data_IF_650213819617
#
_entry.id   IF_650213819617
#
_cell.length_a   1.000
_cell.length_b   1.000
_cell.length_c   1.000
_cell.angle_alpha   90.00
_cell.angle_beta   90.00
_cell.angle_gamma   90.00
#
_symmetry.space_group_name_H-M   'P 1'
#
loop_
_entity.id
_entity.type
_entity.pdbx_description
1 polymer ?
2 branched ?
3 branched ?
4 water ?
#
# COMPACT_ATOMS: atom_id res chain seq x y z
N UNK A 1 8.44 2.90 31.41
CA UNK A 1 7.94 4.26 31.68
C UNK A 1 8.72 5.45 31.15
N UNK A 2 9.92 5.23 30.62
CA UNK A 2 10.80 6.34 30.18
C UNK A 2 11.37 6.13 28.80
N UNK A 3 10.86 5.18 28.05
CA UNK A 3 11.35 4.93 26.71
C UNK A 3 10.24 4.34 25.82
N UNK A 4 10.33 4.69 24.55
CA UNK A 4 9.43 4.26 23.50
C UNK A 4 10.25 3.74 22.35
N UNK A 5 9.87 2.59 21.84
CA UNK A 5 10.50 2.06 20.65
C UNK A 5 9.46 1.80 19.57
N UNK A 6 9.70 2.30 18.38
CA UNK A 6 8.84 2.12 17.24
C UNK A 6 9.63 1.43 16.15
N UNK A 7 9.11 0.31 15.67
CA UNK A 7 9.68 -0.35 14.52
C UNK A 7 8.87 0.04 13.26
N UNK A 8 9.55 0.66 12.31
CA UNK A 8 8.92 1.10 11.07
C UNK A 8 9.45 0.30 9.91
N UNK A 9 8.55 -0.29 9.15
CA UNK A 9 8.84 -1.01 7.91
C UNK A 9 8.44 -0.17 6.73
N UNK A 10 9.28 -0.13 5.71
CA UNK A 10 9.03 0.77 4.56
C UNK A 10 9.30 0.00 3.26
N UNK A 11 8.34 0.03 2.36
CA UNK A 11 8.48 -0.61 1.04
C UNK A 11 8.32 0.38 -0.09
N UNK A 12 9.27 0.40 -1.01
CA UNK A 12 9.26 1.16 -2.23
C UNK A 12 9.16 0.21 -3.40
N UNK A 13 8.42 0.61 -4.44
CA UNK A 13 8.21 -0.27 -5.59
C UNK A 13 9.49 -0.59 -6.35
N UNK A 14 10.42 0.36 -6.40
CA UNK A 14 11.67 0.15 -7.13
C UNK A 14 12.74 -0.53 -6.31
N UNK A 15 12.51 -0.71 -5.02
CA UNK A 15 13.48 -1.28 -4.12
C UNK A 15 14.68 -0.45 -3.75
N UNK A 16 14.71 0.80 -4.16
CA UNK A 16 15.87 1.66 -3.97
C UNK A 16 15.63 2.58 -2.78
N UNK A 17 16.33 2.30 -1.69
CA UNK A 17 16.11 2.99 -0.44
C UNK A 17 17.16 4.03 -0.06
N UNK A 18 18.26 4.17 -0.83
CA UNK A 18 19.32 5.08 -0.45
C UNK A 18 18.78 6.52 -0.24
N UNK A 19 19.13 7.04 0.94
CA UNK A 19 18.78 8.36 1.36
C UNK A 19 17.48 8.51 2.10
N UNK A 20 16.57 7.56 1.94
CA UNK A 20 15.27 7.69 2.60
C UNK A 20 15.47 7.51 4.08
N UNK A 21 14.74 8.31 4.84
CA UNK A 21 14.84 8.32 6.30
C UNK A 21 13.51 8.83 6.87
N UNK A 22 13.40 8.81 8.20
CA UNK A 22 12.11 9.09 8.87
C UNK A 22 12.25 10.30 9.77
N UNK A 23 11.39 11.28 9.54
CA UNK A 23 11.28 12.46 10.40
C UNK A 23 10.13 12.17 11.38
N UNK A 24 10.45 12.07 12.66
CA UNK A 24 9.52 11.67 13.72
C UNK A 24 9.54 12.65 14.83
N UNK A 25 8.37 13.07 15.28
CA UNK A 25 8.28 14.05 16.38
C UNK A 25 7.28 13.58 17.44
N UNK A 26 7.61 13.81 18.71
CA UNK A 26 6.64 13.57 19.77
C UNK A 26 5.42 14.45 19.63
N UNK A 27 4.22 13.89 19.80
CA UNK A 27 2.96 14.63 19.79
C UNK A 27 2.42 14.54 21.23
N UNK A 28 2.27 13.33 21.78
CA UNK A 28 1.48 13.11 23.00
C UNK A 28 2.29 12.14 23.86
N UNK A 29 2.36 12.35 25.19
CA UNK A 29 1.65 13.42 25.92
C UNK A 29 2.32 14.78 25.88
N UNK A 30 3.56 14.86 25.41
CA UNK A 30 4.32 16.12 25.37
C UNK A 30 4.92 16.26 23.99
N UNK A 31 4.56 17.34 23.29
CA UNK A 31 4.98 17.57 21.91
C UNK A 31 6.37 18.21 21.87
N UNK A 32 7.12 17.87 20.83
CA UNK A 32 8.47 18.35 20.65
C UNK A 32 8.70 18.48 19.16
N UNK A 33 9.67 19.27 18.76
CA UNK A 33 10.17 19.24 17.38
C UNK A 33 10.73 17.85 17.09
N UNK A 34 10.78 17.53 15.80
CA UNK A 34 11.19 16.24 15.29
C UNK A 34 12.68 16.14 15.13
N UNK A 35 13.08 14.92 14.78
CA UNK A 35 14.45 14.56 14.46
C UNK A 35 14.40 13.51 13.31
N UNK A 36 15.54 13.28 12.66
CA UNK A 36 15.66 12.27 11.63
C UNK A 36 16.23 10.97 12.21
N UNK A 37 15.65 9.87 11.73
CA UNK A 37 16.02 8.53 12.10
C UNK A 37 16.28 7.70 10.87
N UNK A 38 17.35 6.90 10.93
CA UNK A 38 17.78 6.12 9.78
C UNK A 38 17.27 4.69 9.87
N UNK A 39 17.11 4.07 8.69
CA UNK A 39 16.89 2.66 8.61
C UNK A 39 18.14 1.90 9.04
N UNK A 40 17.90 0.84 9.79
CA UNK A 40 18.88 0.03 10.52
C UNK A 40 18.94 -1.42 9.98
N UNK A 41 17.96 -1.85 9.19
CA UNK A 41 17.84 -3.24 8.82
C UNK A 41 17.01 -3.40 7.59
N UNK A 42 16.73 -4.66 7.24
CA UNK A 42 16.05 -5.02 6.01
C UNK A 42 15.28 -6.32 6.28
N UNK A 43 14.20 -6.53 5.56
CA UNK A 43 13.52 -7.80 5.58
C UNK A 43 12.86 -7.97 4.21
N UNK A 44 11.98 -8.95 4.05
CA UNK A 44 11.43 -9.18 2.74
C UNK A 44 10.48 -8.08 2.23
N UNK A 45 10.03 -7.23 3.14
CA UNK A 45 9.16 -6.11 2.77
C UNK A 45 9.89 -4.86 2.38
N UNK A 46 11.10 -4.70 2.87
CA UNK A 46 11.88 -3.50 2.60
C UNK A 46 12.75 -3.12 3.74
N UNK A 47 12.90 -1.85 4.01
CA UNK A 47 13.82 -1.46 5.07
C UNK A 47 13.11 -1.43 6.41
N UNK A 48 13.87 -1.51 7.48
CA UNK A 48 13.39 -1.49 8.84
C UNK A 48 14.16 -0.42 9.61
N UNK A 49 13.45 0.40 10.38
CA UNK A 49 14.04 1.34 11.30
C UNK A 49 13.54 0.94 12.71
N UNK A 50 14.47 0.80 13.64
CA UNK A 50 14.18 0.71 15.07
C UNK A 50 14.46 2.08 15.67
N UNK A 51 13.40 2.77 16.09
CA UNK A 51 13.47 4.13 16.54
C UNK A 51 13.26 4.15 18.05
N UNK A 52 14.20 4.69 18.79
CA UNK A 52 14.11 4.69 20.24
C UNK A 52 14.04 6.15 20.67
N UNK A 53 13.04 6.47 21.51
CA UNK A 53 12.85 7.81 22.02
C UNK A 53 12.84 7.76 23.53
N UNK A 54 13.59 8.65 24.19
CA UNK A 54 13.77 8.58 25.64
C UNK A 54 12.61 9.19 26.48
N UNK A 55 11.36 8.90 26.08
CA UNK A 55 10.17 9.28 26.84
C UNK A 55 9.09 8.25 26.58
N UNK A 56 8.05 8.29 27.39
CA UNK A 56 6.93 7.36 27.23
C UNK A 56 5.88 8.10 26.39
N UNK A 57 5.75 7.70 25.13
CA UNK A 57 4.93 8.42 24.14
C UNK A 57 3.72 7.58 23.76
N UNK A 58 2.57 8.23 23.58
CA UNK A 58 1.37 7.61 23.07
C UNK A 58 1.09 7.99 21.59
N UNK A 59 1.71 9.07 21.08
CA UNK A 59 1.53 9.47 19.70
C UNK A 59 2.75 10.20 19.22
N UNK A 60 3.17 9.85 18.00
CA UNK A 60 4.19 10.61 17.31
C UNK A 60 3.72 10.98 15.90
N UNK A 61 4.27 12.03 15.33
CA UNK A 61 4.16 12.31 13.91
C UNK A 61 5.30 11.64 13.18
N UNK A 62 5.07 11.37 11.90
CA UNK A 62 6.08 10.77 11.04
C UNK A 62 5.89 11.30 9.62
N UNK A 63 7.02 11.60 8.99
CA UNK A 63 7.07 11.83 7.55
C UNK A 63 8.25 11.04 7.02
N UNK A 64 8.02 10.37 5.89
CA UNK A 64 9.08 9.69 5.16
C UNK A 64 9.69 10.67 4.16
N UNK A 65 10.99 10.86 4.28
CA UNK A 65 11.66 11.95 3.54
C UNK A 65 12.92 11.42 2.91
N UNK A 66 13.32 12.10 1.83
CA UNK A 66 14.56 11.78 1.12
C UNK A 66 15.63 12.78 1.53
N UNK A 67 16.66 12.26 2.18
CA UNK A 67 17.78 13.07 2.73
C UNK A 67 17.16 14.24 3.53
N UNK A 68 17.68 15.46 3.40
CA UNK A 68 17.20 16.60 4.18
C UNK A 68 16.12 17.34 3.47
N UNK A 69 14.97 16.69 3.38
CA UNK A 69 13.80 17.20 2.72
C UNK A 69 13.96 17.43 1.22
N UNK A 70 14.72 16.59 0.54
CA UNK A 70 14.72 16.68 -0.93
C UNK A 70 13.36 16.34 -1.53
N UNK A 71 12.65 15.44 -0.85
CA UNK A 71 11.33 14.99 -1.22
C UNK A 71 10.65 14.38 -0.02
N UNK A 72 9.33 14.30 -0.10
CA UNK A 72 8.52 13.55 0.86
C UNK A 72 7.81 12.44 0.10
N UNK A 73 7.64 11.31 0.76
CA UNK A 73 6.85 10.21 0.25
C UNK A 73 5.57 10.23 1.07
N UNK A 74 4.53 10.85 0.50
CA UNK A 74 3.30 11.27 1.13
C UNK A 74 3.62 12.55 1.87
N UNK A 75 3.10 13.66 1.38
CA UNK A 75 3.54 14.97 1.84
C UNK A 75 2.86 15.45 3.16
N UNK A 76 1.72 14.91 3.49
CA UNK A 76 0.97 15.37 4.68
C UNK A 76 1.55 14.72 5.93
N UNK A 77 1.38 15.37 7.06
CA UNK A 77 1.75 14.82 8.34
C UNK A 77 0.93 13.57 8.58
N UNK A 78 1.57 12.53 9.10
CA UNK A 78 0.85 11.34 9.53
C UNK A 78 1.32 11.02 10.94
N UNK A 79 0.61 10.08 11.58
CA UNK A 79 0.79 9.79 12.99
C UNK A 79 0.76 8.31 13.28
N UNK A 80 1.44 7.93 14.35
CA UNK A 80 1.47 6.57 14.89
C UNK A 80 1.02 6.61 16.34
N UNK A 81 0.03 5.77 16.68
CA UNK A 81 -0.51 5.63 18.03
C UNK A 81 0.17 4.45 18.67
N UNK A 82 0.61 4.62 19.92
CA UNK A 82 1.50 3.70 20.59
C UNK A 82 0.91 3.32 21.95
N UNK A 83 0.88 2.02 22.24
CA UNK A 83 0.50 1.44 23.54
C UNK A 83 1.74 0.88 24.25
N UNK A 84 1.92 1.25 25.52
CA UNK A 84 2.96 0.68 26.34
C UNK A 84 4.38 0.83 25.79
N UNK A 85 4.59 1.97 25.12
CA UNK A 85 5.92 2.35 24.74
C UNK A 85 6.48 1.55 23.59
N UNK A 86 5.63 0.83 22.86
CA UNK A 86 6.09 0.03 21.72
C UNK A 86 5.04 0.07 20.63
N UNK A 87 5.49 0.24 19.39
CA UNK A 87 4.63 0.07 18.23
C UNK A 87 5.42 -0.48 17.06
N UNK A 88 4.69 -0.98 16.06
CA UNK A 88 5.29 -1.49 14.84
C UNK A 88 4.34 -1.24 13.68
N UNK A 89 4.82 -0.61 12.62
CA UNK A 89 3.98 -0.22 11.51
C UNK A 89 4.67 -0.53 10.21
N UNK A 90 3.84 -0.58 9.18
CA UNK A 90 4.23 -0.85 7.80
C UNK A 90 3.73 0.29 6.94
N UNK A 91 4.65 0.83 6.16
CA UNK A 91 4.39 1.97 5.30
C UNK A 91 4.77 1.58 3.88
N UNK A 92 3.83 1.82 2.98
CA UNK A 92 4.04 1.61 1.55
C UNK A 92 4.19 2.96 0.84
N UNK A 93 5.09 3.01 -0.12
CA UNK A 93 5.31 4.19 -0.96
C UNK A 93 4.01 4.74 -1.53
N UNK A 94 3.76 6.00 -1.24
CA UNK A 94 2.63 6.71 -1.83
C UNK A 94 1.24 6.34 -1.31
N UNK A 95 1.22 5.47 -0.31
CA UNK A 95 -0.01 5.02 0.35
C UNK A 95 -0.16 5.77 1.66
N UNK A 96 -1.26 6.49 1.80
CA UNK A 96 -1.47 7.34 2.98
C UNK A 96 -1.63 6.54 4.27
N UNK A 97 -2.42 5.48 4.20
CA UNK A 97 -2.68 4.71 5.42
C UNK A 97 -1.43 4.04 5.96
N UNK A 98 -1.19 4.21 7.25
CA UNK A 98 -0.13 3.48 7.96
C UNK A 98 -0.75 2.20 8.54
N UNK A 99 -0.14 1.07 8.25
CA UNK A 99 -0.67 -0.21 8.69
C UNK A 99 -0.03 -0.73 9.96
N UNK A 100 -0.85 -1.40 10.78
CA UNK A 100 -0.40 -1.95 12.05
C UNK A 100 -0.22 -3.49 12.02
N UNK A 101 -0.34 -4.06 10.83
CA UNK A 101 0.07 -5.43 10.61
C UNK A 101 0.55 -5.51 9.17
N UNK A 102 1.43 -6.47 8.93
CA UNK A 102 2.07 -6.58 7.64
C UNK A 102 1.07 -6.94 6.53
N UNK A 103 0.97 -6.17 5.46
CA UNK A 103 0.08 -6.53 4.33
C UNK A 103 0.49 -7.88 3.72
N UNK B 2 -21.27 1.11 -25.22
CA UNK B 2 -21.45 -0.36 -25.00
C UNK B 2 -20.10 -1.09 -24.80
N UNK B 3 -19.26 -0.55 -23.95
CA UNK B 3 -17.89 -1.06 -23.78
C UNK B 3 -17.42 -0.51 -22.45
N UNK B 4 -16.70 -1.33 -21.68
CA UNK B 4 -16.05 -0.92 -20.45
C UNK B 4 -14.61 -1.36 -20.55
N UNK B 5 -13.68 -0.47 -20.34
CA UNK B 5 -12.26 -0.84 -20.31
C UNK B 5 -11.71 -0.52 -18.94
N UNK B 6 -11.11 -1.52 -18.31
CA UNK B 6 -10.44 -1.38 -17.03
C UNK B 6 -8.98 -1.74 -17.13
N UNK B 7 -8.12 -0.83 -16.74
CA UNK B 7 -6.68 -1.11 -16.64
C UNK B 7 -6.40 -1.31 -15.16
N UNK B 8 -5.87 -2.49 -14.84
CA UNK B 8 -5.57 -2.88 -13.48
C UNK B 8 -4.06 -3.03 -13.36
N UNK B 9 -3.48 -2.26 -12.44
CA UNK B 9 -2.07 -2.36 -12.06
C UNK B 9 -1.95 -3.13 -10.76
N UNK B 10 -0.97 -4.05 -10.64
CA UNK B 10 -0.89 -4.92 -9.47
C UNK B 10 0.57 -5.06 -9.05
N UNK B 11 0.84 -4.75 -7.78
CA UNK B 11 2.16 -4.88 -7.19
C UNK B 11 2.16 -5.88 -6.05
N UNK B 12 3.10 -6.80 -6.12
CA UNK B 12 3.39 -7.74 -5.06
C UNK B 12 4.79 -7.41 -4.49
N UNK B 13 4.95 -7.42 -3.16
CA UNK B 13 6.26 -6.99 -2.66
C UNK B 13 7.30 -8.10 -2.84
N UNK B 14 6.86 -9.37 -3.08
CA UNK B 14 7.74 -10.50 -3.41
C UNK B 14 8.21 -10.60 -4.90
N UNK B 15 7.66 -9.76 -5.77
CA UNK B 15 8.02 -9.73 -7.16
C UNK B 15 7.67 -10.94 -7.95
N UNK B 16 6.86 -11.85 -7.38
CA UNK B 16 6.56 -13.18 -7.92
C UNK B 16 5.09 -13.16 -8.37
N UNK B 17 4.91 -12.93 -9.66
CA UNK B 17 3.56 -12.73 -10.22
C UNK B 17 2.97 -13.91 -10.97
N UNK B 18 3.77 -14.95 -11.24
CA UNK B 18 3.28 -16.06 -12.04
C UNK B 18 2.03 -16.67 -11.42
N UNK B 19 1.04 -16.85 -12.28
CA UNK B 19 -0.21 -17.49 -11.94
C UNK B 19 -1.26 -16.55 -11.38
N UNK B 20 -0.88 -15.35 -10.93
CA UNK B 20 -1.85 -14.39 -10.45
C UNK B 20 -2.67 -13.86 -11.61
N UNK B 21 -3.98 -13.74 -11.41
CA UNK B 21 -4.93 -13.32 -12.43
C UNK B 21 -6.14 -12.64 -11.76
N UNK B 22 -7.07 -12.12 -12.56
CA UNK B 22 -8.16 -11.31 -12.03
C UNK B 22 -9.48 -11.94 -12.36
N UNK B 23 -10.29 -12.17 -11.34
CA UNK B 23 -11.68 -12.58 -11.55
C UNK B 23 -12.54 -11.34 -11.46
N UNK B 24 -13.11 -10.98 -12.61
CA UNK B 24 -13.93 -9.74 -12.69
C UNK B 24 -15.33 -10.07 -13.17
N UNK B 25 -16.32 -9.47 -12.53
CA UNK B 25 -17.73 -9.70 -12.88
C UNK B 25 -18.50 -8.36 -12.90
N UNK B 26 -19.45 -8.21 -13.82
CA UNK B 26 -20.29 -7.02 -13.83
C UNK B 26 -21.18 -6.98 -12.61
N UNK B 27 -21.42 -5.77 -12.09
CA UNK B 27 -22.26 -5.58 -10.93
C UNK B 27 -23.37 -4.53 -11.06
N UNK B 28 -23.11 -3.38 -11.66
CA UNK B 28 -24.15 -2.55 -12.25
C UNK B 28 -23.92 -2.02 -13.60
N UNK B 29 -24.99 -1.88 -14.39
CA UNK B 29 -26.39 -2.09 -13.98
C UNK B 29 -26.92 -3.53 -14.03
N UNK B 30 -26.07 -4.47 -14.38
CA UNK B 30 -26.43 -5.89 -14.25
C UNK B 30 -25.31 -6.62 -13.54
N UNK B 31 -25.71 -7.68 -12.90
CA UNK B 31 -24.80 -8.60 -12.23
C UNK B 31 -24.85 -9.88 -13.04
N UNK B 32 -23.67 -10.41 -13.40
CA UNK B 32 -23.52 -11.70 -14.09
C UNK B 32 -22.31 -12.41 -13.49
N UNK B 33 -22.30 -13.72 -13.63
CA UNK B 33 -21.07 -14.50 -13.36
C UNK B 33 -19.85 -13.91 -14.10
N UNK B 34 -18.69 -13.98 -13.46
CA UNK B 34 -17.48 -13.36 -13.96
C UNK B 34 -16.66 -14.26 -14.86
N UNK B 35 -15.48 -13.78 -15.16
CA UNK B 35 -14.51 -14.41 -16.00
C UNK B 35 -13.14 -14.09 -15.43
N UNK B 36 -12.18 -14.93 -15.76
CA UNK B 36 -10.78 -14.65 -15.48
C UNK B 36 -10.11 -13.81 -16.57
N UNK B 37 -9.29 -12.87 -16.13
CA UNK B 37 -8.53 -11.98 -16.99
C UNK B 37 -7.07 -12.04 -16.57
N UNK B 38 -6.22 -12.16 -17.55
CA UNK B 38 -4.80 -12.25 -17.33
C UNK B 38 -4.08 -10.95 -17.48
N UNK B 39 -2.98 -10.83 -16.77
CA UNK B 39 -2.10 -9.70 -16.96
C UNK B 39 -1.46 -9.75 -18.33
N UNK B 40 -1.59 -8.64 -19.06
CA UNK B 40 -1.19 -8.43 -20.46
C UNK B 40 0.16 -7.74 -20.63
N UNK B 41 0.68 -7.12 -19.56
CA UNK B 41 1.78 -6.20 -19.66
C UNK B 41 2.42 -5.96 -18.31
N UNK B 42 3.34 -5.01 -18.30
CA UNK B 42 4.07 -4.66 -17.09
C UNK B 42 4.63 -3.27 -17.17
N UNK B 43 4.79 -2.67 -16.00
CA UNK B 43 5.48 -1.39 -15.85
C UNK B 43 6.24 -1.37 -14.50
N UNK B 44 6.66 -0.18 -14.09
CA UNK B 44 7.52 -0.04 -12.92
C UNK B 44 6.80 -0.41 -11.61
N UNK B 45 5.48 -0.48 -11.66
CA UNK B 45 4.69 -0.81 -10.47
C UNK B 45 4.45 -2.29 -10.37
N UNK B 46 4.48 -2.99 -11.48
CA UNK B 46 4.28 -4.43 -11.48
C UNK B 46 3.50 -4.83 -12.71
N UNK B 47 2.54 -5.69 -12.58
CA UNK B 47 1.81 -6.17 -13.74
C UNK B 47 0.66 -5.27 -14.11
N UNK B 48 0.26 -5.37 -15.38
CA UNK B 48 -0.84 -4.59 -15.95
C UNK B 48 -1.79 -5.52 -16.71
N UNK B 49 -3.09 -5.34 -16.48
CA UNK B 49 -4.12 -6.05 -17.22
C UNK B 49 -5.00 -4.99 -17.86
N UNK B 50 -5.25 -5.13 -19.16
CA UNK B 50 -6.28 -4.38 -19.87
C UNK B 50 -7.51 -5.25 -20.07
N UNK B 51 -8.57 -4.94 -19.34
CA UNK B 51 -9.77 -5.75 -19.25
C UNK B 51 -10.86 -5.05 -20.08
N UNK B 52 -11.38 -5.73 -21.07
CA UNK B 52 -12.49 -5.14 -21.84
C UNK B 52 -13.76 -5.97 -21.67
N UNK B 53 -14.87 -5.32 -21.35
CA UNK B 53 -16.15 -6.00 -21.22
C UNK B 53 -17.05 -5.27 -22.24
N UNK B 54 -17.68 -5.94 -23.21
CA UNK B 54 -18.62 -5.27 -24.14
C UNK B 54 -20.00 -5.02 -23.50
N UNK B 55 -20.01 -4.31 -22.39
CA UNK B 55 -21.24 -3.84 -21.75
C UNK B 55 -20.99 -2.46 -21.17
N UNK B 56 -22.03 -1.64 -21.10
CA UNK B 56 -21.96 -0.39 -20.39
C UNK B 56 -22.16 -0.74 -18.92
N UNK B 57 -21.18 -0.38 -18.11
CA UNK B 57 -21.15 -0.71 -16.70
C UNK B 57 -20.73 0.51 -15.89
N UNK B 58 -21.28 0.62 -14.68
CA UNK B 58 -20.78 1.60 -13.70
C UNK B 58 -20.02 0.96 -12.56
N UNK B 59 -20.09 -0.35 -12.43
CA UNK B 59 -19.43 -1.02 -11.33
C UNK B 59 -19.16 -2.46 -11.69
N UNK B 60 -17.97 -2.95 -11.32
CA UNK B 60 -17.63 -4.33 -11.44
C UNK B 60 -17.03 -4.80 -10.11
N UNK B 61 -17.08 -6.11 -9.90
CA UNK B 61 -16.41 -6.76 -8.82
C UNK B 61 -15.06 -7.29 -9.34
N UNK B 62 -14.14 -7.45 -8.40
CA UNK B 62 -12.79 -7.97 -8.66
C UNK B 62 -12.27 -8.73 -7.48
N UNK B 63 -11.64 -9.88 -7.80
CA UNK B 63 -10.83 -10.62 -6.82
C UNK B 63 -9.52 -10.94 -7.54
N UNK B 64 -8.42 -10.73 -6.84
CA UNK B 64 -7.10 -11.12 -7.34
C UNK B 64 -6.84 -12.53 -6.81
N UNK B 65 -6.61 -13.47 -7.72
CA UNK B 65 -6.53 -14.90 -7.39
C UNK B 65 -5.30 -15.55 -8.02
N UNK B 66 -4.87 -16.65 -7.40
CA UNK B 66 -3.79 -17.44 -7.93
C UNK B 66 -4.35 -18.64 -8.63
N UNK B 67 -4.06 -18.76 -9.93
CA UNK B 67 -4.52 -19.87 -10.73
C UNK B 67 -6.01 -20.03 -10.56
N UNK B 68 -6.51 -21.27 -10.47
CA UNK B 68 -7.94 -21.49 -10.33
C UNK B 68 -8.31 -21.58 -8.85
N UNK B 69 -8.29 -20.42 -8.21
CA UNK B 69 -8.67 -20.28 -6.82
C UNK B 69 -7.78 -21.03 -5.86
N UNK B 70 -6.49 -21.14 -6.20
CA UNK B 70 -5.53 -21.62 -5.21
C UNK B 70 -5.42 -20.70 -4.03
N UNK B 71 -5.58 -19.39 -4.23
CA UNK B 71 -5.57 -18.43 -3.16
C UNK B 71 -6.25 -17.18 -3.68
N UNK B 72 -6.65 -16.33 -2.74
CA UNK B 72 -7.10 -14.96 -3.04
C UNK B 72 -6.21 -14.00 -2.27
N UNK B 73 -5.75 -12.97 -2.97
CA UNK B 73 -5.01 -11.89 -2.34
C UNK B 73 -6.01 -10.86 -1.95
N UNK B 74 -6.37 -10.88 -0.66
CA UNK B 74 -7.57 -10.17 -0.10
C UNK B 74 -8.79 -10.98 -0.44
N UNK B 75 -9.28 -11.73 0.55
CA UNK B 75 -10.27 -12.80 0.33
C UNK B 75 -11.67 -12.34 0.64
N UNK B 76 -12.01 -11.14 0.21
CA UNK B 76 -13.39 -10.64 0.16
C UNK B 76 -13.62 -10.02 -1.19
N UNK B 77 -14.88 -9.97 -1.62
CA UNK B 77 -15.23 -9.24 -2.81
C UNK B 77 -14.86 -7.79 -2.71
N UNK B 78 -14.31 -7.25 -3.78
CA UNK B 78 -14.04 -5.80 -3.85
C UNK B 78 -14.61 -5.32 -5.18
N UNK B 79 -14.65 -4.00 -5.31
CA UNK B 79 -15.33 -3.38 -6.44
C UNK B 79 -14.53 -2.22 -7.01
N UNK B 80 -14.76 -1.98 -8.31
CA UNK B 80 -14.22 -0.86 -9.05
C UNK B 80 -15.38 -0.03 -9.63
N UNK B 81 -15.34 1.27 -9.40
CA UNK B 81 -16.27 2.21 -10.03
C UNK B 81 -15.79 2.53 -11.44
N UNK B 82 -16.71 2.56 -12.37
CA UNK B 82 -16.42 2.86 -13.76
C UNK B 82 -16.91 4.29 -14.05
N UNK B 83 -16.06 5.08 -14.73
CA UNK B 83 -16.36 6.49 -15.00
C UNK B 83 -16.27 6.71 -16.50
N UNK B 84 -17.41 7.09 -17.12
CA UNK B 84 -17.45 7.26 -18.57
C UNK B 84 -16.85 6.07 -19.34
N UNK B 85 -17.17 4.88 -18.86
CA UNK B 85 -16.75 3.64 -19.52
C UNK B 85 -15.34 3.18 -19.26
N UNK B 86 -14.62 3.87 -18.41
CA UNK B 86 -13.20 3.59 -18.14
C UNK B 86 -12.92 3.52 -16.65
N UNK B 87 -11.90 2.73 -16.29
CA UNK B 87 -11.28 2.79 -15.00
C UNK B 87 -9.83 2.42 -15.08
N UNK B 88 -8.99 3.05 -14.25
CA UNK B 88 -7.61 2.60 -14.06
C UNK B 88 -7.29 2.61 -12.60
N UNK B 89 -6.90 1.44 -12.11
CA UNK B 89 -6.70 1.27 -10.70
C UNK B 89 -5.36 0.62 -10.39
N UNK B 90 -4.97 0.77 -9.14
CA UNK B 90 -3.75 0.24 -8.57
C UNK B 90 -4.12 -0.54 -7.34
N UNK B 91 -3.70 -1.82 -7.33
CA UNK B 91 -3.95 -2.78 -6.29
C UNK B 91 -2.60 -3.27 -5.76
N UNK B 92 -2.48 -3.27 -4.42
CA UNK B 92 -1.26 -3.75 -3.76
C UNK B 92 -1.58 -5.03 -2.96
N UNK B 93 -0.62 -5.94 -3.00
CA UNK B 93 -0.69 -7.16 -2.24
C UNK B 93 -1.13 -6.89 -0.79
N UNK B 94 -2.17 -7.58 -0.39
CA UNK B 94 -2.70 -7.54 0.96
C UNK B 94 -3.29 -6.25 1.43
N UNK B 95 -3.45 -5.26 0.55
CA UNK B 95 -4.01 -3.98 0.89
C UNK B 95 -5.44 -3.94 0.35
N UNK B 96 -6.41 -3.75 1.25
CA UNK B 96 -7.81 -3.78 0.90
C UNK B 96 -8.28 -2.67 -0.05
N UNK B 97 -7.81 -1.44 0.19
CA UNK B 97 -8.23 -0.32 -0.61
C UNK B 97 -7.70 -0.43 -2.03
N UNK B 98 -8.57 -0.18 -2.98
CA UNK B 98 -8.15 -0.06 -4.37
C UNK B 98 -7.98 1.44 -4.69
N UNK B 99 -6.86 1.75 -5.32
CA UNK B 99 -6.49 3.14 -5.60
C UNK B 99 -6.77 3.57 -7.03
N UNK B 100 -7.14 4.83 -7.18
CA UNK B 100 -7.48 5.36 -8.47
C UNK B 100 -6.46 6.37 -8.98
N UNK B 101 -5.32 6.44 -8.31
CA UNK B 101 -4.11 7.11 -8.81
C UNK B 101 -2.92 6.24 -8.42
N UNK B 102 -1.84 6.31 -9.20
CA UNK B 102 -0.65 5.53 -8.97
C UNK B 102 -0.01 5.95 -7.64
N UNK B 103 0.14 5.04 -6.68
CA UNK B 103 0.88 5.35 -5.46
C UNK B 103 2.33 5.71 -5.79
#
# INVERSE_FOLDING_TARGET
FTETTIVVHYHRYDGKYDGWNLWIWPVEPVSQEGKAYQFTGEDDFGKVAVVKLPMDLTKVGIIVRLNEWQAKDVAKDRFIEIKDGKAEVWILQGVEEIFYEKP
FTETTIVVHYHRYDGKYDGWNLWIWPVEPVSQEGKAYQFTGEDDFGKVAVVKLPMDLTKVGIIVRLNEWQAKDVAKDRFIEIKDGKAEVWILQGVEEIFYEKP
#
